data_IF_841313700825
#
_entry.id   IF_841313700825
#
_cell.length_a   1.000
_cell.length_b   1.000
_cell.length_c   1.000
_cell.angle_alpha   90.00
_cell.angle_beta   90.00
_cell.angle_gamma   90.00
#
_symmetry.space_group_name_H-M   'P 1'
#
loop_
_entity.id
_entity.type
_entity.pdbx_description
1 polymer ?
#
# COMPACT_ATOMS: atom_id res chain seq x y z
N UNK A 1 -6.33 -25.94 17.50
CA UNK A 1 -7.93 -26.15 17.28
C UNK A 1 -7.60 -25.03 15.64
N UNK A 2 -8.09 -25.42 14.75
CA UNK A 2 -7.99 -24.03 13.71
C UNK A 2 -8.70 -23.17 14.18
N UNK A 3 -8.81 -22.03 13.71
CA UNK A 3 -9.75 -20.88 14.14
C UNK A 3 -10.37 -20.53 12.84
N UNK A 4 -11.47 -20.68 12.84
CA UNK A 4 -12.74 -20.84 11.96
C UNK A 4 -12.60 -19.14 11.30
N UNK A 5 -13.01 -18.78 10.00
CA UNK A 5 -12.73 -16.80 9.70
C UNK A 5 -14.09 -16.81 10.24
N UNK A 6 -13.88 -15.70 11.04
CA UNK A 6 -14.94 -15.06 11.48
C UNK A 6 -15.51 -14.06 10.23
N UNK A 7 -16.53 -14.60 9.83
CA UNK A 7 -17.45 -13.85 8.56
C UNK A 7 -17.70 -12.19 9.13
N UNK A 8 -17.06 -11.26 8.80
CA UNK A 8 -17.30 -9.81 8.97
C UNK A 8 -18.42 -9.44 8.44
N UNK A 9 -19.65 -8.76 9.02
CA UNK A 9 -20.57 -8.28 7.90
C UNK A 9 -20.22 -6.98 7.03
N UNK A 10 -20.64 -7.46 5.88
CA UNK A 10 -20.20 -6.55 4.81
C UNK A 10 -21.10 -5.25 4.75
N UNK A 11 -21.98 -5.10 5.31
CA UNK A 11 -22.44 -3.80 5.54
C UNK A 11 -22.18 -2.66 7.06
N UNK A 12 -20.74 -3.01 7.23
CA UNK A 12 -20.35 -1.95 8.60
C UNK A 12 -20.07 -0.45 7.52
N UNK A 13 -19.87 -0.28 6.67
CA UNK A 13 -19.68 1.22 5.93
C UNK A 13 -20.63 1.50 5.24
N UNK A 14 -21.71 1.27 5.36
CA UNK A 14 -22.89 2.61 4.92
C UNK A 14 -23.46 3.09 5.74
N UNK A 15 -23.46 4.64 5.87
CA UNK A 15 -24.18 5.32 6.44
C UNK A 15 -25.58 5.24 6.93
N UNK A 16 -25.97 5.40 7.98
CA UNK A 16 -27.46 4.78 8.22
C UNK A 16 -28.48 6.24 7.51
N UNK A 17 -29.42 5.27 6.88
CA UNK A 17 -30.40 6.71 5.82
C UNK A 17 -31.52 6.22 6.97
N UNK A 18 -32.56 7.23 6.67
CA UNK A 18 -33.41 7.84 7.83
C UNK A 18 -34.65 7.45 6.76
N UNK A 19 -34.98 8.19 5.62
CA UNK A 19 -35.68 8.71 4.91
C UNK A 19 -35.19 8.51 3.14
N UNK A 20 -35.29 7.03 2.68
CA UNK A 20 -34.70 7.15 1.52
C UNK A 20 -33.47 7.33 1.37
N UNK A 21 -32.91 8.19 0.06
CA UNK A 21 -31.45 8.42 -0.23
C UNK A 21 -31.02 9.36 1.43
N UNK A 22 -31.37 10.01 1.85
CA UNK A 22 -31.53 11.12 2.54
C UNK A 22 -30.82 10.73 4.21
N UNK A 23 -29.45 10.92 4.54
CA UNK A 23 -28.94 10.23 5.73
C UNK A 23 -29.57 11.13 7.07
N UNK A 24 -29.10 11.09 8.55
CA UNK A 24 -29.37 11.77 9.22
C UNK A 24 -28.84 12.76 9.33
N UNK A 25 -27.42 13.15 8.60
CA UNK A 25 -26.74 14.25 9.38
C UNK A 25 -26.98 15.61 8.20
N UNK A 26 -27.94 14.93 6.90
CA UNK A 26 -28.71 15.88 5.87
C UNK A 26 -29.81 16.36 6.54
N UNK A 27 -30.82 15.64 7.13
CA UNK A 27 -31.74 16.06 7.96
C UNK A 27 -31.29 17.14 9.02
N UNK A 28 -30.80 16.79 9.95
CA UNK A 28 -30.08 17.69 10.85
C UNK A 28 -29.89 19.10 10.28
N UNK A 29 -28.73 19.07 9.19
CA UNK A 29 -27.86 20.18 8.33
C UNK A 29 -29.05 21.35 7.83
N UNK A 30 -30.50 20.53 7.04
CA UNK A 30 -31.06 21.56 6.61
C UNK A 30 -32.36 21.89 7.47
N UNK A 31 -32.62 20.99 8.92
CA UNK A 31 -33.37 21.33 10.07
C UNK A 31 -32.82 22.75 10.40
N UNK A 32 -31.77 22.83 10.38
CA UNK A 32 -30.52 24.05 11.23
C UNK A 32 -30.91 25.25 10.03
N UNK A 33 -30.25 24.77 9.16
CA UNK A 33 -30.45 26.33 8.00
C UNK A 33 -31.92 26.46 7.78
N UNK A 34 -32.86 25.58 8.16
CA UNK A 34 -34.07 26.05 7.61
C UNK A 34 -34.85 26.97 8.70
N UNK A 35 -34.52 26.71 10.13
CA UNK A 35 -34.30 26.62 11.17
C UNK A 35 -33.92 28.85 11.43
N UNK A 36 -32.85 28.94 10.98
CA UNK A 36 -31.94 30.01 10.56
C UNK A 36 -32.93 30.77 9.31
N UNK A 37 -33.05 30.39 8.19
CA UNK A 37 -33.57 30.91 7.39
C UNK A 37 -34.89 31.63 7.90
N UNK A 38 -35.78 30.69 8.42
CA UNK A 38 -37.24 30.90 9.19
C UNK A 38 -37.29 32.54 10.00
N UNK A 39 -36.24 32.01 11.12
CA UNK A 39 -35.81 33.43 12.21
C UNK A 39 -35.63 34.42 11.39
N UNK A 40 -34.88 34.81 10.64
CA UNK A 40 -34.30 35.71 9.70
C UNK A 40 -35.83 36.39 8.49
N UNK A 41 -36.58 35.42 8.12
CA UNK A 41 -37.43 35.40 7.29
C UNK A 41 -38.77 36.14 8.81
N UNK A 42 -39.08 35.91 9.70
CA UNK A 42 -40.39 36.28 10.54
C UNK A 42 -39.49 37.33 10.98
N UNK A 43 -37.72 37.51 11.14
CA UNK A 43 -37.19 38.79 12.11
C UNK A 43 -37.68 40.28 10.77
N UNK A 44 -37.20 39.77 9.59
CA UNK A 44 -37.63 40.79 8.46
C UNK A 44 -38.75 41.49 8.33
N UNK A 45 -40.27 39.85 8.57
CA UNK A 45 -41.44 40.15 8.34
C UNK A 45 -41.58 41.52 9.41
N UNK A 46 -41.17 40.99 11.33
CA UNK A 46 -41.49 41.80 11.64
C UNK A 46 -41.14 43.71 11.53
N UNK A 47 -40.13 43.70 10.96
CA UNK A 47 -39.57 45.00 10.21
C UNK A 47 -40.36 45.55 9.51
N UNK A 48 -41.03 44.65 8.68
CA UNK A 48 -42.15 45.56 7.64
C UNK A 48 -40.73 44.89 6.22
N UNK A 49 -40.26 44.44 6.14
CA UNK A 49 -39.41 44.38 5.05
C UNK A 49 -39.69 43.54 4.03
N UNK A 50 -40.42 43.34 3.10
CA UNK A 50 -41.26 42.33 2.64
C UNK A 50 -41.00 42.55 1.28
N UNK A 51 -39.58 43.18 0.68
CA UNK A 51 -39.27 42.91 -0.68
C UNK A 51 -39.12 41.88 -1.19
N UNK A 52 -39.01 41.66 -2.48
CA UNK A 52 -38.39 40.38 -3.42
C UNK A 52 -36.70 39.83 -3.02
N UNK A 53 -36.06 40.93 -3.04
CA UNK A 53 -34.80 40.73 -2.49
C UNK A 53 -34.27 40.60 -0.72
N UNK A 54 -35.15 41.19 0.00
CA UNK A 54 -35.49 40.64 1.03
C UNK A 54 -35.70 39.31 1.23
N UNK A 55 -36.19 38.31 0.90
CA UNK A 55 -36.91 36.82 0.40
C UNK A 55 -36.32 36.34 0.13
N UNK A 56 -35.42 36.86 -0.87
CA UNK A 56 -34.03 35.91 -1.47
C UNK A 56 -33.06 35.97 -0.45
N UNK A 57 -32.86 36.89 0.16
CA UNK A 57 -32.13 36.86 1.24
C UNK A 57 -31.96 36.25 2.28
N UNK A 58 -33.47 36.42 3.03
CA UNK A 58 -33.63 34.90 3.88
C UNK A 58 -33.60 34.03 3.97
N UNK A 59 -33.54 33.15 2.57
CA UNK A 59 -33.71 32.18 2.02
C UNK A 59 -31.98 31.25 1.47
N UNK A 60 -31.24 32.48 1.58
CA UNK A 60 -29.61 31.90 1.24
C UNK A 60 -29.35 31.17 2.37
N UNK A 61 -29.11 31.44 3.64
CA UNK A 61 -28.85 30.19 4.90
C UNK A 61 -29.28 29.04 4.25
N UNK A 62 -30.46 28.70 3.98
CA UNK A 62 -31.29 27.58 3.42
C UNK A 62 -30.19 26.60 2.23
N UNK A 63 -29.94 27.87 1.36
CA UNK A 63 -30.08 27.12 0.15
C UNK A 63 -28.49 26.80 0.38
N UNK A 64 -27.89 27.61 0.90
CA UNK A 64 -26.28 27.01 1.75
C UNK A 64 -26.06 26.00 2.38
N UNK A 65 -26.53 25.67 2.89
CA UNK A 65 -26.89 24.30 4.14
C UNK A 65 -26.92 23.29 3.48
N UNK A 66 -28.27 23.45 2.24
CA UNK A 66 -28.86 22.27 1.89
C UNK A 66 -27.28 21.50 0.71
N UNK A 67 -26.78 22.55 -0.11
CA UNK A 67 -25.94 22.82 -0.58
C UNK A 67 -24.31 21.30 0.29
N UNK A 68 -24.36 21.97 1.36
CA UNK A 68 -23.38 21.60 2.58
C UNK A 68 -24.16 19.77 2.63
N UNK A 69 -25.54 19.57 2.81
CA UNK A 69 -25.86 18.03 2.62
C UNK A 69 -25.90 17.44 2.01
N UNK A 70 -25.98 18.14 0.53
CA UNK A 70 -26.31 16.63 -0.93
C UNK A 70 -25.17 16.45 -1.32
N UNK A 71 -23.94 18.17 -1.80
CA UNK A 71 -23.26 17.93 -2.55
C UNK A 71 -22.27 17.12 -1.87
N UNK A 72 -21.69 16.20 -2.58
CA UNK A 72 -20.88 15.54 -2.63
C UNK A 72 -19.96 15.77 -3.93
N UNK A 73 -17.97 15.54 -3.40
CA UNK A 73 -17.57 15.53 -4.60
C UNK A 73 -16.49 14.15 -3.95
N UNK A 74 -16.56 13.54 -5.08
CA UNK A 74 -15.60 12.72 -5.19
C UNK A 74 -15.78 11.29 -4.00
N UNK A 75 -17.49 11.41 -3.53
CA UNK A 75 -17.75 10.57 -2.90
C UNK A 75 -17.60 10.88 -1.04
N UNK A 76 -16.86 12.21 -1.02
CA UNK A 76 -17.37 13.49 0.34
C UNK A 76 -18.15 14.13 0.24
N UNK A 77 -18.21 14.34 1.95
CA UNK A 77 -19.12 15.31 1.65
C UNK A 77 -18.79 16.54 1.82
N UNK A 78 -19.13 17.69 1.43
CA UNK A 78 -18.91 19.12 1.22
C UNK A 78 -18.49 19.75 2.51
N UNK A 79 -18.72 19.28 3.45
CA UNK A 79 -18.37 19.44 4.70
C UNK A 79 -17.12 18.88 5.41
N UNK A 80 -17.47 17.55 4.95
CA UNK A 80 -15.93 16.71 5.09
C UNK A 80 -14.71 17.66 4.36
N UNK A 81 -15.06 17.82 3.04
CA UNK A 81 -14.12 18.65 2.86
C UNK A 81 -13.21 20.25 3.23
N UNK A 82 -14.49 20.45 3.32
CA UNK A 82 -13.92 22.11 4.48
C UNK A 82 -13.19 21.06 5.49
N UNK A 83 -13.24 20.47 6.26
CA UNK A 83 -12.40 20.03 7.69
C UNK A 83 -10.93 19.33 7.09
N UNK A 84 -11.47 19.32 5.94
CA UNK A 84 -9.52 18.32 4.98
C UNK A 84 -9.27 19.72 4.97
N UNK A 85 -9.99 20.22 4.00
CA UNK A 85 -8.75 21.88 3.82
C UNK A 85 -8.25 22.49 4.76
N UNK A 86 -9.49 23.03 5.77
CA UNK A 86 -9.21 23.64 7.27
C UNK A 86 -7.86 22.79 7.97
N UNK A 87 -7.82 21.51 7.78
CA UNK A 87 -6.79 20.85 8.32
C UNK A 87 -5.18 20.43 7.62
N UNK A 88 -5.59 20.62 6.34
CA UNK A 88 -4.73 20.74 5.02
C UNK A 88 -3.76 22.37 5.49
N UNK A 89 -4.69 23.44 5.75
CA UNK A 89 -4.00 24.64 6.12
C UNK A 89 -2.95 24.70 7.23
N UNK A 90 -3.42 24.08 8.29
CA UNK A 90 -2.94 23.82 9.87
C UNK A 90 -1.39 22.91 9.33
N UNK A 91 -1.56 21.89 8.64
CA UNK A 91 -0.58 21.09 8.42
C UNK A 91 0.83 21.22 7.31
N UNK A 92 1.51 21.08 7.38
CA UNK A 92 3.03 22.16 6.36
C UNK A 92 2.41 20.66 5.32
N UNK A 93 2.54 21.05 4.10
CA UNK A 93 2.66 20.18 2.98
C UNK A 93 3.98 18.91 2.84
N UNK A 94 4.71 19.88 3.38
CA UNK A 94 6.69 19.48 3.20
C UNK A 94 6.30 18.24 4.27
N UNK A 95 6.49 16.96 3.60
CA UNK A 95 7.14 15.72 4.24
C UNK A 95 8.34 15.84 4.90
N UNK A 96 8.74 16.55 5.99
CA UNK A 96 9.81 16.41 6.53
C UNK A 96 10.40 14.95 6.49
N UNK A 97 11.53 14.17 6.19
CA UNK A 97 12.48 13.16 6.38
C UNK A 97 13.16 13.58 7.91
N UNK A 98 12.60 13.88 9.09
CA UNK A 98 13.74 14.15 10.24
C UNK A 98 14.16 13.01 10.15
N UNK A 99 15.95 12.43 11.15
CA UNK A 99 15.91 11.24 11.02
C UNK A 99 15.48 11.10 12.29
N UNK A 100 14.50 10.40 12.91
CA UNK A 100 13.60 10.29 13.85
C UNK A 100 15.13 9.55 14.77
N UNK A 101 15.54 10.19 15.98
CA UNK A 101 16.18 9.18 16.85
C UNK A 101 15.59 8.00 17.22
N UNK A 102 15.88 6.81 16.63
CA UNK A 102 15.33 5.50 16.83
C UNK A 102 15.67 5.09 17.80
N UNK A 103 15.33 4.22 18.63
CA UNK A 103 15.51 3.36 19.87
C UNK A 103 17.23 2.72 19.45
N UNK A 104 17.81 2.84 19.86
CA UNK A 104 19.72 2.35 19.89
C UNK A 104 19.13 0.85 20.03
N UNK A 105 18.66 0.37 18.82
CA UNK A 105 18.90 -0.97 19.09
C UNK A 105 20.26 -1.43 19.52
N UNK A 106 20.67 -1.85 20.37
CA UNK A 106 22.41 -2.13 20.42
C UNK A 106 21.93 -3.79 20.25
N UNK A 107 22.29 -4.23 19.45
CA UNK A 107 22.66 -5.68 18.35
C UNK A 107 23.39 -6.42 19.54
N UNK A 108 23.40 -6.60 20.56
CA UNK A 108 24.12 -7.54 21.37
C UNK A 108 24.09 -9.08 20.86
N UNK A 109 24.86 -8.70 19.02
CA UNK A 109 25.23 -10.30 18.71
C UNK A 109 25.75 -11.16 19.75
N UNK A 110 25.12 -11.86 20.36
CA UNK A 110 25.67 -13.24 20.86
C UNK A 110 26.04 -13.90 19.82
N UNK A 111 27.40 -13.57 19.32
CA UNK A 111 27.85 -14.88 18.73
C UNK A 111 28.18 -15.86 19.61
N UNK A 112 27.36 -17.04 19.60
CA UNK A 112 27.56 -18.28 20.45
C UNK A 112 29.28 -18.48 19.62
N UNK A 113 30.35 -18.59 19.73
CA UNK A 113 31.60 -18.99 19.70
C UNK A 113 31.05 -20.64 19.45
N UNK A 114 30.91 -20.85 18.29
CA UNK A 114 31.15 -22.30 18.12
C UNK A 114 32.32 -22.74 18.32
N UNK A 115 31.72 -23.84 19.31
CA UNK A 115 33.33 -24.16 19.93
C UNK A 115 34.06 -24.66 18.98
N UNK A 116 35.15 -24.02 18.68
CA UNK A 116 36.18 -24.58 17.56
C UNK A 116 36.60 -26.47 17.63
N UNK A 117 35.76 -26.59 17.03
CA UNK A 117 35.81 -28.04 16.77
C UNK A 117 37.27 -28.20 16.21
N UNK A 118 38.19 -28.89 17.03
CA UNK A 118 39.10 -29.19 16.62
C UNK A 118 39.45 -29.56 15.32
N UNK A 119 40.32 -28.34 14.79
CA UNK A 119 40.61 -28.85 13.35
C UNK A 119 42.12 -28.93 13.88
N UNK A 120 42.63 -30.51 13.08
CA UNK A 120 43.56 -30.87 13.26
C UNK A 120 44.82 -30.57 12.96
N UNK A 121 45.44 -29.71 13.52
CA UNK A 121 46.77 -28.81 13.32
C UNK A 121 47.87 -29.09 13.35
N UNK A 122 47.38 -31.00 12.40
CA UNK A 122 48.93 -31.17 11.24
C UNK A 122 48.60 -31.11 10.02
N UNK A 123 47.93 -30.81 9.28
CA UNK A 123 47.69 -29.90 7.86
C UNK A 123 48.44 -28.64 7.46
N UNK A 124 48.66 -27.95 8.21
CA UNK A 124 48.55 -26.68 7.51
C UNK A 124 49.64 -26.45 7.04
N UNK A 125 50.91 -26.69 7.09
CA UNK A 125 52.01 -26.88 6.75
C UNK A 125 52.20 -27.35 5.21
N UNK A 126 51.62 -28.25 5.09
CA UNK A 126 52.07 -29.06 3.68
C UNK A 126 51.12 -28.32 2.69
N UNK A 127 49.90 -27.89 3.35
CA UNK A 127 48.88 -27.64 2.26
C UNK A 127 49.42 -25.97 1.71
N UNK A 128 49.81 -25.31 2.94
CA UNK A 128 50.71 -23.98 2.62
C UNK A 128 51.98 -24.33 1.38
N UNK A 129 52.55 -25.09 1.56
CA UNK A 129 53.79 -25.63 0.65
C UNK A 129 53.05 -25.83 -0.74
N UNK A 130 52.45 -26.36 -0.90
CA UNK A 130 51.43 -26.26 -1.77
C UNK A 130 50.43 -25.66 -2.55
N UNK A 131 50.10 -24.47 -2.23
CA UNK A 131 49.74 -23.28 -2.04
C UNK A 131 50.51 -22.31 -2.37
N UNK A 132 51.90 -21.86 -1.77
CA UNK A 132 52.64 -21.35 -2.81
C UNK A 132 53.24 -21.97 -3.77
N UNK A 133 53.33 -23.39 -3.58
CA UNK A 133 53.44 -23.84 -5.41
C UNK A 133 52.95 -23.52 -6.73
N UNK A 134 51.44 -23.27 -6.22
CA UNK A 134 50.86 -23.44 -6.92
C UNK A 134 50.54 -21.65 -7.31
N UNK A 135 50.95 -20.86 -6.70
CA UNK A 135 51.26 -19.46 -6.61
C UNK A 135 52.16 -18.45 -7.21
N UNK A 136 52.91 -19.41 -7.53
CA UNK A 136 54.48 -19.25 -8.11
C UNK A 136 54.29 -19.88 -9.53
N UNK A 137 53.38 -20.98 -9.97
CA UNK A 137 53.55 -21.36 -11.24
C UNK A 137 52.24 -20.54 -11.64
N UNK A 138 51.41 -20.18 -10.63
CA UNK A 138 50.19 -18.85 -11.80
C UNK A 138 51.07 -17.56 -12.23
N UNK A 139 52.05 -17.02 -11.38
CA UNK A 139 53.48 -16.15 -10.93
C UNK A 139 54.08 -15.87 -12.65
N UNK A 140 54.96 -17.59 -13.06
CA UNK A 140 55.87 -17.68 -13.71
C UNK A 140 54.77 -17.59 -15.22
N UNK A 141 53.54 -18.12 -15.12
CA UNK A 141 53.02 -18.83 -16.46
C UNK A 141 52.53 -16.75 -16.71
N UNK A 142 52.41 -16.10 -15.71
CA UNK A 142 51.77 -14.63 -16.34
C UNK A 142 52.99 -14.10 -16.88
N UNK A 143 54.36 -14.76 -16.92
CA UNK A 143 55.93 -13.84 -17.13
C UNK A 143 56.30 -14.27 -18.35
N UNK A 144 55.27 -15.33 -18.78
CA UNK A 144 55.66 -16.12 -20.44
C UNK A 144 54.93 -15.50 -21.20
N UNK A 145 54.07 -14.03 -20.58
CA UNK A 145 53.58 -13.85 -22.04
C UNK A 145 54.20 -12.25 -22.98
N UNK A 146 55.48 -11.76 -21.87
CA UNK A 146 56.37 -10.78 -22.76
C UNK A 146 57.52 -11.02 -23.02
N UNK A 147 57.97 -11.22 -24.03
CA UNK A 147 58.90 -10.86 -24.85
C UNK A 147 58.92 -11.20 -26.04
N UNK A 148 59.51 -10.58 -27.21
CA UNK A 148 58.54 -9.81 -28.29
C UNK A 148 58.24 -10.18 -29.61
N UNK A 149 57.38 -9.79 -30.88
CA UNK A 149 57.36 -9.71 -32.49
C UNK A 149 56.21 -9.11 -32.65
N UNK A 150 56.50 -8.00 -32.85
CA UNK A 150 55.75 -7.31 -34.29
C UNK A 150 55.10 -5.91 -33.53
N UNK A 151 55.54 -4.75 -33.74
CA UNK A 151 55.21 -3.74 -33.41
C UNK A 151 54.00 -3.31 -34.94
N UNK A 152 53.04 -3.01 -34.66
CA UNK A 152 52.10 -1.63 -35.57
C UNK A 152 51.25 -1.11 -34.35
N UNK A 153 51.37 -0.03 -34.40
CA UNK A 153 50.63 1.23 -33.41
C UNK A 153 49.13 1.01 -34.00
N UNK A 154 48.11 1.74 -33.10
CA UNK A 154 47.53 2.87 -33.33
C UNK A 154 46.42 2.64 -32.74
N UNK A 155 45.97 3.62 -31.58
CA UNK A 155 45.19 4.61 -30.77
C UNK A 155 43.68 4.03 -30.61
N UNK A 156 43.19 4.34 -28.91
CA UNK A 156 42.24 4.15 -28.80
C UNK A 156 40.41 4.53 -29.52
N UNK A 157 39.58 3.77 -30.25
CA UNK A 157 38.49 4.05 -30.77
C UNK A 157 37.28 3.27 -29.61
N UNK A 158 37.15 4.24 -28.78
CA UNK A 158 35.54 4.06 -28.15
C UNK A 158 34.79 4.81 -28.88
N UNK A 159 34.05 3.68 -29.25
CA UNK A 159 32.44 3.24 -30.24
C UNK A 159 32.40 2.00 -30.79
N UNK A 160 32.24 1.43 -29.67
CA UNK A 160 30.83 -0.22 -30.48
C UNK A 160 30.05 -0.77 -29.26
N UNK A 161 28.62 -0.37 -29.15
CA UNK A 161 27.96 -1.32 -28.78
C UNK A 161 28.41 -3.10 -28.14
N UNK A 162 28.23 -3.43 -26.95
CA UNK A 162 28.17 -5.17 -26.82
C UNK A 162 28.03 -5.67 -28.19
N UNK A 163 28.31 -7.12 -28.11
CA UNK A 163 28.26 -7.73 -29.27
C UNK A 163 26.57 -8.80 -29.22
N UNK A 164 25.67 -8.71 -29.60
CA UNK A 164 24.67 -9.11 -29.58
C UNK A 164 24.64 -10.66 -29.15
N UNK A 165 24.05 -11.02 -28.15
CA UNK A 165 23.91 -12.07 -27.36
C UNK A 165 23.66 -13.20 -28.37
N UNK A 166 24.72 -14.35 -28.63
CA UNK A 166 24.05 -15.37 -29.14
C UNK A 166 22.86 -15.99 -28.61
N UNK A 167 21.84 -16.06 -29.32
CA UNK A 167 20.60 -16.94 -29.49
C UNK A 167 20.50 -18.49 -29.33
N UNK A 168 21.76 -18.90 -30.43
CA UNK A 168 21.71 -20.10 -30.68
C UNK A 168 22.55 -21.06 -29.06
N UNK A 169 22.59 -20.25 -28.50
CA UNK A 169 23.28 -21.16 -26.99
C UNK A 169 21.69 -21.37 -25.77
N UNK A 170 20.42 -20.51 -26.56
CA UNK A 170 19.54 -20.33 -25.07
C UNK A 170 18.57 -21.70 -25.97
N UNK A 171 18.75 -22.91 -25.83
CA UNK A 171 17.56 -23.92 -25.48
C UNK A 171 16.52 -23.92 -24.45
N UNK A 172 15.63 -23.56 -24.54
CA UNK A 172 14.17 -23.65 -23.43
C UNK A 172 13.80 -25.03 -23.82
N UNK A 173 13.56 -25.58 -22.80
CA UNK A 173 13.19 -26.95 -23.06
C UNK A 173 11.73 -26.94 -22.23
N UNK A 174 11.24 -27.18 -23.11
CA UNK A 174 8.80 -27.26 -23.48
C UNK A 174 8.99 -27.78 -22.22
N UNK A 175 7.56 -27.18 -21.40
CA UNK A 175 7.76 -28.20 -19.97
C UNK A 175 6.93 -29.41 -20.54
N UNK A 176 7.16 -30.42 -20.07
CA UNK A 176 6.47 -31.80 -20.34
C UNK A 176 5.39 -31.79 -20.32
N UNK A 177 4.51 -32.65 -21.30
CA UNK A 177 3.46 -32.73 -21.45
C UNK A 177 2.90 -34.16 -20.74
N UNK A 178 3.56 -34.10 -19.23
CA UNK A 178 2.77 -35.19 -18.80
C UNK A 178 2.53 -34.86 -17.01
N UNK A 179 2.57 -33.41 -16.90
CA UNK A 179 2.40 -32.88 -15.79
C UNK A 179 1.33 -31.97 -15.52
N UNK A 180 -0.23 -32.24 -16.16
CA UNK A 180 -1.29 -32.05 -16.31
C UNK A 180 -1.90 -32.14 -15.24
N UNK A 181 -1.30 -31.84 -14.02
CA UNK A 181 -2.23 -31.92 -12.83
C UNK A 181 -2.77 -30.58 -12.67
N UNK A 182 -3.68 -30.64 -12.23
CA UNK A 182 -4.47 -28.97 -12.16
C UNK A 182 -4.51 -28.99 -10.47
N UNK A 183 -3.38 -27.78 -10.07
CA UNK A 183 -2.77 -26.97 -8.65
C UNK A 183 -4.21 -26.78 -8.05
N UNK A 184 -5.41 -26.65 -8.12
CA UNK A 184 -5.98 -26.05 -7.58
C UNK A 184 -7.41 -26.89 -7.24
N UNK A 185 -7.16 -27.97 -6.33
CA UNK A 185 -8.29 -29.11 -5.77
C UNK A 185 -8.77 -27.82 -5.34
N UNK A 186 -10.34 -27.60 -5.94
CA UNK A 186 -11.78 -26.84 -5.67
C UNK A 186 -12.49 -27.63 -5.97
N UNK A 187 -12.80 -28.57 -5.37
CA UNK A 187 -14.42 -29.56 -5.22
C UNK A 187 -15.30 -28.68 -4.96
N UNK A 188 -16.48 -28.07 -5.92
CA UNK A 188 -17.31 -27.29 -5.40
C UNK A 188 -18.38 -28.46 -5.05
N UNK A 189 -18.50 -28.37 -4.02
CA UNK A 189 -19.82 -28.99 -3.55
C UNK A 189 -21.03 -28.86 -3.48
N UNK A 190 -21.97 -29.34 -4.47
CA UNK A 190 -22.99 -29.05 -4.90
C UNK A 190 -23.91 -29.42 -3.70
N UNK A 191 -24.96 -27.97 -3.28
CA UNK A 191 -26.07 -28.10 -2.38
C UNK A 191 -27.51 -28.55 -2.81
N UNK A 192 -27.46 -29.32 -2.09
CA UNK A 192 -29.02 -29.32 -2.21
C UNK A 192 -30.10 -28.74 -1.36
N UNK A 193 -31.48 -28.07 -1.56
CA UNK A 193 -31.88 -27.20 -0.87
C UNK A 193 -33.00 -27.78 -0.34
N UNK A 194 -33.91 -26.53 0.21
CA UNK A 194 -34.73 -26.49 1.15
C UNK A 194 -34.29 -26.89 2.60
N UNK A 195 -35.06 -26.38 3.61
CA UNK A 195 -36.21 -25.26 4.36
C UNK A 195 -35.91 -24.47 5.67
N UNK A 196 -36.37 -22.98 5.64
CA UNK A 196 -36.26 -22.66 6.82
C UNK A 196 -37.45 -23.49 8.28
N UNK A 197 -36.11 -23.17 9.09
CA UNK A 197 -37.58 -23.15 10.50
C UNK A 197 -36.16 -21.79 11.96
N UNK A 198 -36.90 -21.00 12.06
CA UNK A 198 -36.84 -20.37 12.81
C UNK A 198 -37.62 -20.36 14.50
N UNK A 199 -36.19 -20.69 15.46
CA UNK A 199 -36.51 -20.55 16.51
C UNK A 199 -35.25 -19.72 17.71
N UNK A 200 -35.50 -18.50 17.96
CA UNK A 200 -36.50 -17.30 18.71
C UNK A 200 -36.16 -18.23 20.18
N UNK A 201 -35.35 -17.43 21.11
CA UNK A 201 -34.49 -17.65 22.41
C UNK A 201 -34.48 -15.72 23.07
N UNK A 202 -35.73 -15.47 23.07
CA UNK A 202 -35.83 -14.31 23.69
C UNK A 202 -35.67 -15.20 25.00
N UNK A 203 -34.80 -14.17 26.02
CA UNK A 203 -35.21 -14.52 27.70
C UNK A 203 -35.72 -13.22 28.02
N UNK A 204 -36.96 -13.55 28.65
CA UNK A 204 -37.70 -12.54 29.92
C UNK A 204 -37.83 -13.52 31.34
N UNK A 205 -37.98 -13.09 31.84
CA UNK A 205 -37.82 -11.88 32.50
C UNK A 205 -36.73 -10.98 33.64
#
# INVERSE_FOLDING_TARGET
MPIEPVKIPQNVQVEDKIVGPVSLKQIILCMMGGGISFVIWNTMKKAGITSVQSTIFAWTPLAITAAFAFVKIHGLSLLRIILLFIERSQKPIARSFAPRYGTSINIRAFYQTLPEKDLPKGQTKVEMDKLKSLSTLLDDSAKEEDTPKGTVNLAPQMTEKPPPVNTSRISVNPPDASSSAPVDNIQSKQTPAATPTVQDLSPTP
#
